data_IF_627228759488
#
_entry.id   IF_627228759488
#
_cell.length_a   1.000
_cell.length_b   1.000
_cell.length_c   1.000
_cell.angle_alpha   90.00
_cell.angle_beta   90.00
_cell.angle_gamma   90.00
#
_symmetry.space_group_name_H-M   'P 1'
#
loop_
_entity.id
_entity.type
_entity.pdbx_description
1 polymer ?
#
# COMPACT_ATOMS: atom_id res chain seq x y z
N UNK A 1 -3.51 11.10 11.79
CA UNK A 1 -4.68 10.47 12.07
C UNK A 1 -4.57 9.13 12.97
N UNK A 2 -5.71 8.68 13.64
CA UNK A 2 -5.72 7.65 14.43
C UNK A 2 -7.00 6.58 13.28
N UNK A 3 -6.58 5.62 13.09
CA UNK A 3 -7.26 4.30 12.35
C UNK A 3 -8.12 3.98 13.26
N UNK A 4 -9.43 3.35 13.24
CA UNK A 4 -10.20 2.80 14.08
C UNK A 4 -10.16 1.91 14.36
N UNK A 5 -10.70 0.65 15.18
CA UNK A 5 -10.54 -0.66 15.32
C UNK A 5 -11.93 -1.00 15.86
N UNK A 6 -13.03 -1.73 15.19
CA UNK A 6 -12.03 -2.01 13.56
C UNK A 6 -12.23 -0.95 12.82
N UNK A 7 -11.66 -0.13 11.49
CA UNK A 7 -11.26 0.04 10.67
C UNK A 7 -12.65 0.79 10.15
N UNK A 8 -12.67 2.12 10.00
CA UNK A 8 -13.84 2.68 8.90
C UNK A 8 -13.30 3.52 8.13
N UNK A 9 -14.56 3.11 6.38
CA UNK A 9 -13.95 4.20 5.10
C UNK A 9 -13.29 5.15 5.22
N UNK A 10 -13.41 5.91 6.20
CA UNK A 10 -12.76 7.90 6.72
C UNK A 10 -12.07 7.90 7.18
N UNK A 11 -11.19 6.43 7.78
CA UNK A 11 -9.84 6.35 8.34
C UNK A 11 -8.68 6.69 7.50
N UNK A 12 -9.04 6.24 5.86
CA UNK A 12 -8.29 6.30 4.67
C UNK A 12 -8.18 7.18 3.93
N UNK A 13 -7.13 8.01 3.56
CA UNK A 13 -7.02 9.13 2.68
C UNK A 13 -7.80 8.59 1.68
N UNK A 14 -8.14 9.66 0.37
CA UNK A 14 -8.12 9.02 -0.93
C UNK A 14 -7.38 8.45 -1.58
N UNK A 15 -7.89 7.15 -2.15
CA UNK A 15 -7.09 6.18 -2.63
C UNK A 15 -5.89 6.61 -3.47
N UNK A 16 -5.90 7.40 -4.35
CA UNK A 16 -4.84 8.13 -4.93
C UNK A 16 -3.78 8.66 -4.17
N UNK A 17 -3.84 9.51 -3.47
CA UNK A 17 -2.83 9.93 -2.21
C UNK A 17 -2.35 8.99 -0.80
N UNK A 18 -3.10 7.59 -0.53
CA UNK A 18 -2.68 6.53 -0.31
C UNK A 18 -1.62 5.63 -1.49
N UNK A 19 -1.78 5.66 -2.20
CA UNK A 19 -1.43 4.92 -3.23
C UNK A 19 0.11 5.64 -3.67
N UNK A 20 -0.11 7.22 -4.21
CA UNK A 20 1.62 8.11 -4.01
C UNK A 20 2.14 7.78 -2.74
N UNK A 21 1.84 7.83 -1.66
CA UNK A 21 2.63 7.74 -0.51
C UNK A 21 3.06 6.61 -0.06
N UNK A 22 2.57 5.46 -0.43
CA UNK A 22 2.69 3.97 -0.53
C UNK A 22 4.14 3.66 -1.67
N UNK A 23 3.45 3.77 -2.71
CA UNK A 23 4.39 3.89 -3.78
C UNK A 23 5.74 4.34 -3.90
N UNK A 24 5.59 5.58 -3.25
CA UNK A 24 6.95 6.17 -3.08
C UNK A 24 8.00 5.27 -2.09
N UNK A 25 7.45 4.81 -1.21
CA UNK A 25 8.29 3.97 -0.51
C UNK A 25 8.74 3.04 -1.05
N UNK A 26 8.25 2.18 -1.95
CA UNK A 26 7.96 0.74 -2.86
C UNK A 26 9.08 0.88 -3.76
N UNK A 27 9.32 2.43 -4.49
CA UNK A 27 9.73 3.17 -5.59
C UNK A 27 11.65 2.89 -4.88
N UNK A 28 11.71 3.39 -3.90
CA UNK A 28 13.35 3.76 -2.93
C UNK A 28 13.86 2.54 -2.26
N UNK A 29 12.72 1.34 -2.13
CA UNK A 29 13.19 -0.19 -1.81
C UNK A 29 13.32 -0.58 -2.75
N UNK A 30 13.44 -0.69 -3.77
CA UNK A 30 13.28 -1.26 -5.52
C UNK A 30 14.84 -1.67 -5.60
N UNK A 31 15.04 -3.08 -5.52
CA UNK A 31 16.32 -3.64 -6.13
C UNK A 31 15.98 -4.82 -7.03
N UNK A 32 16.73 -4.90 -7.89
CA UNK A 32 16.90 -6.03 -8.91
C UNK A 32 16.57 -7.32 -8.37
N UNK A 33 17.44 -7.87 -7.53
CA UNK A 33 17.73 -9.11 -6.32
C UNK A 33 16.03 -9.22 -5.59
N UNK A 34 15.55 -8.08 -4.92
CA UNK A 34 14.37 -8.27 -4.46
C UNK A 34 12.85 -8.80 -5.24
N UNK A 35 13.26 -8.49 -6.91
CA UNK A 35 12.35 -8.25 -7.92
C UNK A 35 12.20 -9.53 -8.40
N UNK A 36 13.43 -10.01 -7.94
CA UNK A 36 13.85 -11.78 -8.64
C UNK A 36 13.25 -12.93 -7.10
N UNK A 37 12.91 -12.58 -6.29
CA UNK A 37 12.39 -13.47 -5.61
C UNK A 37 10.88 -13.60 -5.26
N UNK A 38 10.06 -12.82 -6.03
CA UNK A 38 8.26 -13.06 -6.63
C UNK A 38 8.02 -12.90 -5.20
N UNK A 39 6.82 -13.91 -5.03
CA UNK A 39 6.17 -13.94 -3.22
C UNK A 39 7.05 -13.96 -2.35
N UNK A 40 8.10 -14.16 -2.46
CA UNK A 40 8.66 -14.54 -0.89
C UNK A 40 9.74 -13.01 -0.59
N UNK A 41 8.92 -11.84 -1.30
CA UNK A 41 10.10 -11.06 -0.64
C UNK A 41 9.32 -10.13 0.32
N UNK A 42 10.20 -9.60 1.35
CA UNK A 42 9.43 -8.86 2.32
C UNK A 42 9.52 -7.11 1.93
N UNK A 43 9.29 -6.13 2.97
CA UNK A 43 9.57 -5.42 2.64
C UNK A 43 8.45 -4.50 1.76
N UNK A 44 8.09 -3.72 1.33
CA UNK A 44 7.40 -2.87 0.67
C UNK A 44 7.72 -2.56 -0.65
N UNK A 45 6.67 -2.99 -1.87
CA UNK A 45 7.18 -2.87 -3.27
C UNK A 45 5.65 -3.08 -4.19
N UNK A 46 6.24 -2.79 -5.51
CA UNK A 46 5.36 -2.74 -6.58
C UNK A 46 5.21 -4.24 -7.60
N UNK A 47 4.48 -4.06 -8.17
CA UNK A 47 4.26 -5.27 -9.17
C UNK A 47 3.28 -5.48 -9.96
N UNK A 48 3.00 -5.91 -11.04
CA UNK A 48 2.02 -5.83 -12.51
C UNK A 48 0.92 -5.82 -11.80
N UNK A 49 0.71 -6.20 -10.35
CA UNK A 49 -0.90 -6.24 -9.59
C UNK A 49 -1.39 -5.51 -8.59
N UNK A 50 0.07 -4.85 -7.88
CA UNK A 50 -0.47 -3.43 -7.56
C UNK A 50 0.83 -3.27 -6.30
N UNK A 51 0.78 -2.60 -5.49
CA UNK A 51 1.40 -2.16 -4.13
C UNK A 51 1.31 -3.41 -3.28
N UNK A 52 2.36 -3.78 -2.72
CA UNK A 52 2.43 -4.87 -1.83
C UNK A 52 3.36 -4.49 -0.24
N UNK A 53 3.08 -4.63 0.58
CA UNK A 53 3.99 -4.76 2.04
C UNK A 53 3.72 -6.27 2.69
N UNK A 54 4.66 -6.63 3.13
CA UNK A 54 5.01 -7.93 3.56
C UNK A 54 5.77 -7.56 5.08
N UNK A 55 5.50 -7.99 6.14
CA UNK A 55 6.35 -8.39 7.13
C UNK A 55 7.57 -9.62 7.60
N UNK A 56 6.88 -9.96 7.02
CA UNK A 56 7.79 -11.57 6.89
C UNK A 56 7.12 -12.15 8.32
N UNK A 57 6.15 -11.80 8.50
CA UNK A 57 5.46 -12.36 10.05
C UNK A 57 4.06 -12.49 9.86
N UNK A 58 3.20 -11.82 10.34
CA UNK A 58 1.71 -12.12 10.31
C UNK A 58 0.95 -10.57 9.46
N UNK A 59 1.68 -9.74 9.05
CA UNK A 59 0.97 -8.16 8.42
C UNK A 59 1.67 -8.31 7.25
N UNK A 60 0.84 -8.57 5.96
CA UNK A 60 0.79 -8.44 4.41
C UNK A 60 -0.62 -7.25 4.04
N UNK A 61 -0.44 -6.76 2.83
CA UNK A 61 -1.34 -5.85 2.51
C UNK A 61 -0.75 -5.74 1.02
N UNK A 62 -2.34 -5.49 0.74
CA UNK A 62 -2.15 -5.36 -0.91
C UNK A 62 -2.91 -4.27 -1.44
N UNK A 63 -2.53 -2.69 -2.12
CA UNK A 63 -3.20 -2.26 -2.66
C UNK A 63 -3.48 -1.86 -3.79
N UNK A 64 -4.26 -2.45 -4.68
CA UNK A 64 -4.60 -2.51 -6.68
C UNK A 64 -5.14 -1.38 -6.85
N UNK A 65 -5.05 -0.99 -8.20
CA UNK A 65 -5.47 -0.03 -9.37
C UNK A 65 -6.53 -1.04 -10.02
N UNK A 66 -8.20 -1.14 -10.08
CA UNK A 66 -9.10 -1.96 -10.82
C UNK A 66 -9.33 -1.23 -12.33
N UNK A 67 -8.63 0.44 -12.52
CA UNK A 67 -8.93 1.21 -13.21
C UNK A 67 -10.57 2.01 -13.46
N UNK A 68 -10.09 3.06 -13.88
CA UNK A 68 -11.54 3.75 -13.78
C UNK A 68 -11.90 4.65 -12.44
N UNK A 69 -10.43 4.63 -11.65
CA UNK A 69 -10.20 5.67 -10.67
C UNK A 69 -10.77 4.21 -9.49
N UNK A 70 -10.93 3.64 -9.81
CA UNK A 70 -11.50 2.10 -8.66
C UNK A 70 -9.76 1.67 -8.16
N UNK A 71 -10.08 1.39 -6.67
CA UNK A 71 -8.55 0.37 -5.88
C UNK A 71 -9.49 -0.64 -4.96
N UNK A 72 -8.64 -1.26 -4.43
CA UNK A 72 -9.39 -2.22 -3.20
C UNK A 72 -7.87 -2.28 -2.98
N UNK A 73 -8.03 -2.41 -1.51
CA UNK A 73 -7.31 -2.78 -0.21
C UNK A 73 -7.84 -3.74 0.15
N UNK A 74 -6.92 -4.71 0.69
CA UNK A 74 -6.97 -6.23 1.20
C UNK A 74 -5.75 -6.43 1.96
N UNK A 75 -6.05 -7.53 2.70
CA UNK A 75 -4.58 -8.12 3.65
C UNK A 75 -5.37 -8.42 5.06
N UNK A 76 -4.16 -8.45 6.05
CA UNK A 76 -4.65 -9.16 6.89
C UNK A 76 -3.12 -9.10 8.07
N UNK A 77 -3.82 -8.89 9.03
CA UNK A 77 -2.16 -8.62 10.23
C UNK A 77 -3.09 -9.38 11.42
N UNK A 78 -2.24 -10.09 12.20
CA UNK A 78 -2.45 -11.34 13.63
C UNK A 78 -3.35 -10.10 14.61
N UNK A 79 -3.32 -9.24 14.75
CA UNK A 79 -4.21 -8.54 15.64
C UNK A 79 -5.69 -8.34 15.16
N UNK A 80 -5.95 -8.97 13.82
CA UNK A 80 -7.35 -9.21 13.04
C UNK A 80 -8.02 -10.24 13.99
N UNK A 81 -9.55 -9.99 14.81
CA UNK A 81 -10.52 -10.88 14.77
C UNK A 81 -11.13 -11.28 13.81
N UNK A 82 -10.86 -11.03 12.44
CA UNK A 82 -12.07 -11.42 11.97
C UNK A 82 -11.88 -12.88 11.78
N UNK A 83 -10.59 -13.34 11.57
CA UNK A 83 -10.97 -14.85 11.03
C UNK A 83 -11.30 -15.82 12.49
N UNK A 84 -11.43 -15.62 13.35
CA UNK A 84 -12.19 -16.32 14.48
C UNK A 84 -13.20 -15.93 14.80
N UNK A 85 -13.59 -14.38 14.26
CA UNK A 85 -15.24 -14.64 14.67
C UNK A 85 -16.40 -15.03 14.54
N UNK A 86 -17.27 -15.57 15.75
CA UNK A 86 -18.35 -16.07 15.61
C UNK A 86 -19.81 -15.27 15.58
N UNK A 87 -20.47 -15.12 14.82
CA UNK A 87 -20.92 -15.84 13.42
C UNK A 87 -19.73 -15.50 12.77
N UNK A 88 -18.95 -16.27 11.24
CA UNK A 88 -18.05 -15.67 10.62
C UNK A 88 -18.68 -14.60 10.37
N UNK A 89 -17.80 -13.38 9.86
CA UNK A 89 -17.77 -11.95 9.09
C UNK A 89 -17.60 -11.99 7.50
N UNK A 90 -18.77 -11.91 6.78
CA UNK A 90 -18.60 -12.20 5.44
C UNK A 90 -18.09 -10.47 4.70
N UNK A 91 -17.17 -10.69 4.72
CA UNK A 91 -15.38 -9.34 4.57
C UNK A 91 -16.07 -8.57 3.18
N UNK A 92 -16.57 -9.69 2.28
CA UNK A 92 -17.61 -9.25 0.62
C UNK A 92 -18.83 -8.95 0.52
N UNK A 93 -19.48 -9.30 1.64
CA UNK A 93 -20.93 -8.80 1.66
C UNK A 93 -21.15 -7.09 1.15
N UNK A 94 -22.02 -7.08 0.36
CA UNK A 94 -22.02 -5.56 -0.10
C UNK A 94 -20.83 -5.28 -1.60
N UNK A 95 -19.74 -6.12 -1.44
CA UNK A 95 -18.72 -6.08 -2.75
C UNK A 95 -19.36 -5.27 -4.17
N UNK A 96 -19.05 -4.63 -4.65
CA UNK A 96 -19.09 -4.36 -6.21
C UNK A 96 -18.00 -5.31 -7.18
N UNK A 97 -19.03 -5.70 -8.29
CA UNK A 97 -18.75 -6.84 -9.00
C UNK A 97 -17.39 -7.08 -9.73
N UNK A 98 -16.67 -5.57 -9.82
CA UNK A 98 -15.08 -5.85 -10.50
C UNK A 98 -14.25 -5.98 -9.12
N UNK A 99 -14.59 -6.78 -8.36
CA UNK A 99 -13.42 -7.06 -7.39
C UNK A 99 -12.84 -8.12 -7.41
N UNK A 100 -11.36 -9.13 -7.73
CA UNK A 100 -10.85 -9.83 -7.97
C UNK A 100 -11.45 -11.14 -6.67
N UNK A 101 -12.62 -11.27 -6.98
CA UNK A 101 -13.43 -12.37 -6.07
C UNK A 101 -12.81 -13.73 -5.95
N UNK A 102 -11.90 -14.54 -7.04
CA UNK A 102 -11.23 -15.64 -6.57
C UNK A 102 -10.04 -15.37 -6.39
N UNK A 103 -9.40 -14.31 -5.75
CA UNK A 103 -8.51 -14.05 -4.91
C UNK A 103 -8.65 -13.96 -3.92
N UNK A 104 -9.99 -12.71 -3.19
CA UNK A 104 -10.35 -12.74 -2.39
C UNK A 104 -11.08 -13.98 -1.42
N UNK A 105 -11.51 -14.68 -2.29
CA UNK A 105 -12.30 -15.81 -2.15
C UNK A 105 -11.14 -17.08 -1.17
N UNK A 106 -10.11 -17.72 -2.18
CA UNK A 106 -9.28 -18.09 -1.78
C UNK A 106 -8.41 -17.77 -0.28
N UNK A 107 -8.58 -15.98 -0.21
CA UNK A 107 -8.03 -15.98 1.24
C UNK A 107 -8.34 -15.81 2.11
N UNK A 108 -9.92 -15.60 2.20
CA UNK A 108 -11.21 -16.36 2.93
C UNK A 108 -11.10 -17.05 3.82
N UNK A 109 -11.17 -18.47 2.67
CA UNK A 109 -10.84 -19.64 3.08
C UNK A 109 -9.38 -20.36 3.46
N UNK A 110 -8.72 -19.49 2.76
CA UNK A 110 -7.45 -19.87 3.89
C UNK A 110 -6.95 -18.67 5.19
N UNK A 111 -8.07 -18.60 5.48
CA UNK A 111 -8.06 -17.42 7.18
C UNK A 111 -7.16 -16.70 6.79
N UNK A 112 -6.69 -15.87 5.43
CA UNK A 112 -5.43 -14.90 5.11
C UNK A 112 -5.82 -13.96 5.19
N UNK A 113 -7.59 -13.81 5.72
CA UNK A 113 -8.08 -11.86 5.00
C UNK A 113 -8.50 -11.31 6.30
N UNK A 114 -8.12 -10.85 6.49
CA UNK A 114 -8.58 -9.81 7.63
C UNK A 114 -9.82 -8.27 7.40
N UNK A 115 -9.54 -7.89 6.26
CA UNK A 115 -10.19 -6.80 5.65
C UNK A 115 -10.16 -7.24 3.76
N UNK A 116 -11.29 -5.94 4.09
CA UNK A 116 -11.41 -5.90 2.20
C UNK A 116 -12.03 -4.25 2.38
N UNK A 117 -11.27 -3.52 1.48
CA UNK A 117 -11.64 -2.02 1.70
C UNK A 117 -11.87 -1.40 -0.34
N UNK A 118 -12.98 -1.09 -0.93
CA UNK A 118 -12.74 -1.18 -2.21
C UNK A 118 -13.01 0.65 -2.04
N UNK A 119 -12.63 1.31 -3.39
CA UNK A 119 -12.52 2.54 -3.49
C UNK A 119 -13.26 3.34 -5.03
N UNK A 120 -14.02 3.77 -4.83
CA UNK A 120 -14.78 4.51 -6.37
C UNK A 120 -15.38 5.32 -5.63
N UNK A 121 -15.84 5.85 -6.91
CA UNK A 121 -16.53 7.35 -6.40
C UNK A 121 -16.13 8.81 -5.96
N UNK A 122 -14.76 8.66 -5.75
CA UNK A 122 -14.31 9.48 -4.84
C UNK A 122 -14.11 9.08 -3.46
N UNK A 123 -15.06 7.71 -2.42
CA UNK A 123 -14.89 7.54 -1.40
C UNK A 123 -14.50 6.12 -1.30
N UNK A 124 -14.17 5.78 -0.29
CA UNK A 124 -13.74 3.94 0.53
C UNK A 124 -15.05 3.76 0.88
N UNK A 125 -15.53 1.89 0.94
CA UNK A 125 -15.95 1.23 1.40
C UNK A 125 -15.40 0.08 1.83
N UNK A 126 -16.56 -0.85 2.86
CA UNK A 126 -16.18 -1.76 3.06
C UNK A 126 -17.44 -2.67 3.40
N UNK A 127 -17.81 -4.10 3.48
CA UNK A 127 -18.66 -4.92 3.85
C UNK A 127 -19.15 -4.56 5.61
N UNK A 128 -20.27 -4.04 6.21
CA UNK A 128 -21.10 -3.74 7.22
C UNK A 128 -20.03 -5.22 8.41
N UNK A 129 -19.57 -4.32 9.20
CA UNK A 129 -18.77 -5.47 10.40
C UNK A 129 -20.13 -5.25 11.67
N UNK A 130 -19.89 -6.72 12.07
CA UNK A 130 -20.58 -6.75 13.47
C UNK A 130 -20.10 -6.13 14.32
N UNK A 131 -20.77 -5.29 15.48
CA UNK A 131 -20.75 -4.23 16.33
C UNK A 131 -19.84 -5.27 17.27
N UNK A 132 -19.62 -6.77 17.60
CA UNK A 132 -18.78 -7.06 18.57
C UNK A 132 -17.52 -7.34 17.92
N UNK A 133 -17.05 -6.98 16.59
CA UNK A 133 -15.82 -7.50 16.02
C UNK A 133 -14.64 -5.93 16.50
N UNK A 134 -14.02 -6.28 17.37
CA UNK A 134 -12.71 -5.98 17.77
C UNK A 134 -11.83 -5.04 17.05
N UNK A 135 -11.92 -5.87 16.28
CA UNK A 135 -10.49 -5.45 15.38
C UNK A 135 -10.36 -6.06 13.68
N UNK A 136 -10.10 -5.16 13.03
CA UNK A 136 -10.07 -5.72 11.45
C UNK A 136 -8.47 -5.99 11.55
N UNK A 137 -7.40 -4.82 11.87
CA UNK A 137 -6.43 -5.24 11.80
C UNK A 137 -6.22 -3.98 10.78
N UNK A 138 -5.95 -3.04 10.65
CA UNK A 138 -6.07 -2.09 9.37
C UNK A 138 -5.08 -1.30 9.74
N UNK A 139 -5.20 -0.99 11.09
CA UNK A 139 -4.38 0.32 11.55
C UNK A 139 -2.90 -0.41 11.40
N UNK A 140 -2.39 -1.76 11.68
CA UNK A 140 -1.57 -2.71 11.35
C UNK A 140 -1.29 -2.47 10.39
N UNK A 141 0.38 -1.69 9.67
CA UNK A 141 0.66 -1.63 8.08
C UNK A 141 0.41 -0.28 7.94
N UNK A 142 -1.27 0.13 7.67
CA UNK A 142 -1.48 0.82 6.98
C UNK A 142 -1.71 2.29 7.40
N UNK A 143 -1.35 2.75 8.89
CA UNK A 143 -1.01 3.50 9.30
C UNK A 143 0.12 4.43 9.15
N UNK A 144 1.11 3.74 8.55
CA UNK A 144 2.17 4.17 8.41
C UNK A 144 2.24 5.04 6.80
N UNK A 145 1.47 4.82 6.22
CA UNK A 145 0.67 5.84 5.14
C UNK A 145 -0.25 6.79 4.62
N UNK A 146 -1.60 6.23 5.46
CA UNK A 146 -2.43 6.95 6.29
C UNK A 146 -1.77 8.53 6.90
N UNK A 147 -0.94 8.59 7.94
CA UNK A 147 -0.49 9.88 8.16
C UNK A 147 0.58 9.98 7.89
N UNK A 148 0.27 11.14 6.82
CA UNK A 148 2.20 11.46 6.45
C UNK A 148 3.05 11.93 7.29
N UNK A 149 3.13 12.28 8.24
CA UNK A 149 4.35 12.17 9.39
C UNK A 149 4.70 10.95 9.64
N UNK A 150 3.88 9.93 9.43
CA UNK A 150 4.71 8.77 9.99
C UNK A 150 5.22 7.71 8.29
N UNK A 151 4.75 8.49 7.26
CA UNK A 151 5.55 8.48 5.90
C UNK A 151 6.84 9.01 6.40
N UNK A 152 6.78 10.56 6.39
CA UNK A 152 8.60 11.06 6.80
C UNK A 152 8.95 10.16 7.92
N UNK A 153 8.35 9.72 8.57
CA UNK A 153 9.12 8.59 9.61
C UNK A 153 10.01 7.79 8.80
N UNK A 154 9.23 6.87 8.03
CA UNK A 154 9.72 5.81 7.48
C UNK A 154 11.04 6.31 6.46
N UNK A 155 10.82 7.59 5.65
CA UNK A 155 11.86 8.43 4.79
C UNK A 155 13.12 8.96 5.44
N UNK A 156 13.02 8.67 6.63
CA UNK A 156 14.01 9.52 7.55
C UNK A 156 15.45 9.24 7.23
N UNK A 157 15.96 7.74 6.57
CA UNK A 157 17.10 7.58 6.37
C UNK A 157 17.31 7.90 5.10
N UNK A 158 16.10 8.71 4.46
CA UNK A 158 16.88 8.92 2.71
C UNK A 158 16.96 10.70 3.12
N UNK A 159 17.42 11.11 4.09
CA UNK A 159 17.86 12.84 3.64
C UNK A 159 16.80 13.73 3.50
N UNK A 160 17.25 14.90 3.85
CA UNK A 160 16.52 15.77 3.51
C UNK A 160 15.40 16.21 2.54
N UNK A 161 16.19 15.85 1.25
CA UNK A 161 15.47 15.61 -0.26
C UNK A 161 14.25 15.22 -0.08
N UNK A 162 13.97 13.98 0.39
CA UNK A 162 12.85 12.63 0.51
C UNK A 162 11.50 13.84 0.85
N UNK A 163 11.10 14.91 1.81
CA UNK A 163 10.16 15.51 2.04
C UNK A 163 9.81 16.17 0.48
N UNK A 164 10.59 16.78 0.33
CA UNK A 164 10.11 17.52 -1.11
C UNK A 164 9.67 16.40 -2.68
N UNK A 165 10.33 15.16 -2.39
CA UNK A 165 10.24 14.46 -3.33
C UNK A 165 8.99 13.82 -2.78
N UNK A 166 8.28 13.43 -1.18
CA UNK A 166 7.05 12.51 -0.98
C UNK A 166 5.56 13.59 -1.57
N UNK A 167 5.83 15.37 -1.26
CA UNK A 167 4.71 15.99 -1.93
C UNK A 167 5.18 15.91 -3.64
N UNK A 168 6.60 15.56 -4.15
CA UNK A 168 6.07 15.40 -5.39
C UNK A 168 5.24 14.22 -6.10
N UNK A 169 5.70 13.20 -5.42
CA UNK A 169 5.24 12.06 -5.19
C UNK A 169 3.12 12.06 -4.86
N UNK A 170 2.85 12.77 -3.97
CA UNK A 170 1.64 13.08 -3.78
C UNK A 170 0.52 13.60 -5.01
N UNK A 171 1.79 14.82 -5.66
CA UNK A 171 1.27 15.54 -6.47
C UNK A 171 1.68 14.79 -7.92
N UNK A 172 1.57 13.18 -8.16
CA UNK A 172 2.38 12.56 -9.46
C UNK A 172 3.16 13.52 -9.93
N UNK A 173 4.25 13.91 -9.76
CA UNK A 173 4.56 14.53 -10.25
C UNK A 173 6.33 14.34 -10.14
N UNK A 174 6.60 13.23 -9.45
CA UNK A 174 8.15 12.50 -9.18
C UNK A 174 8.83 12.41 -10.75
N UNK A 175 10.00 12.75 -10.88
CA UNK A 175 11.15 12.38 -11.95
C UNK A 175 12.06 11.36 -12.05
N UNK A 176 12.33 10.70 -12.31
CA UNK A 176 13.47 9.65 -12.49
C UNK A 176 14.95 10.55 -12.12
N UNK A 177 15.27 12.28 -12.58
CA UNK A 177 15.50 12.96 -12.23
C UNK A 177 16.56 13.24 -10.95
N UNK A 178 15.17 12.84 -10.46
CA UNK A 178 14.88 13.77 -8.74
C UNK A 178 15.49 12.30 -7.93
N UNK A 179 15.13 11.40 -8.47
CA UNK A 179 15.85 10.16 -7.81
C UNK A 179 17.36 10.13 -7.61
N UNK A 180 17.58 9.82 -9.26
CA UNK A 180 19.11 10.17 -9.24
C UNK A 180 19.87 11.44 -8.46
N UNK A 181 19.29 12.62 -8.26
CA UNK A 181 19.87 13.23 -7.67
C UNK A 181 19.90 12.75 -5.97
N UNK A 182 18.83 12.04 -5.42
CA UNK A 182 19.04 11.84 -4.12
C UNK A 182 19.72 10.65 -3.82
N UNK A 183 19.48 9.79 -4.90
CA UNK A 183 20.99 8.47 -4.91
C UNK A 183 22.57 9.56 -4.49
N UNK A 184 22.57 10.25 -5.73
CA UNK A 184 23.74 10.69 -5.77
C UNK A 184 24.36 11.58 -4.37
N UNK A 185 23.25 12.48 -4.22
CA UNK A 185 23.69 12.99 -2.74
C UNK A 185 23.31 12.07 -1.53
N UNK A 186 22.60 11.44 -0.93
CA UNK A 186 22.42 9.94 0.04
C UNK A 186 23.85 9.34 -0.15
N UNK A 187 24.00 8.46 -1.56
CA UNK A 187 25.11 7.81 -1.04
C UNK A 187 24.57 5.94 -0.88
N UNK A 188 25.19 4.97 -0.75
CA UNK A 188 24.65 3.85 0.36
C UNK A 188 25.26 3.70 1.27
N UNK A 189 26.03 4.85 2.11
CA UNK A 189 26.84 4.77 3.46
C UNK A 189 25.55 4.14 4.96
N UNK A 190 24.16 4.05 5.03
CA UNK A 190 23.02 4.34 5.38
C UNK A 190 22.07 3.49 4.99
N UNK A 191 22.46 2.64 4.31
CA UNK A 191 21.08 1.83 3.55
C UNK A 191 22.04 -0.19 3.95
N UNK A 192 21.25 -0.56 3.90
CA UNK A 192 21.51 -1.96 4.29
C UNK A 192 21.86 -2.63 2.60
N UNK A 193 21.21 -2.32 2.25
CA UNK A 193 21.44 -2.81 0.51
C UNK A 193 21.36 -0.78 -0.59
N UNK A 194 22.21 -1.39 -1.42
CA UNK A 194 22.74 -0.22 -2.13
C UNK A 194 21.99 -0.27 -2.89
N UNK A 195 21.56 1.41 -3.71
CA UNK A 195 20.99 1.46 -4.44
C UNK A 195 21.12 1.06 -5.81
N UNK A 196 19.74 0.64 -6.33
CA UNK A 196 19.56 0.09 -8.01
C UNK A 196 18.25 1.08 -8.68
N UNK A 197 19.47 1.82 -9.19
CA UNK A 197 18.26 2.79 -9.88
C UNK A 197 17.95 2.10 -10.96
N UNK A 198 18.34 1.44 -11.83
CA UNK A 198 17.80 0.07 -12.88
C UNK A 198 16.15 0.05 -11.90
N UNK A 199 16.12 -0.61 -10.58
CA UNK A 199 14.73 -0.98 -9.95
C UNK A 199 14.32 0.02 -9.68
N UNK A 200 14.64 0.88 -9.32
CA UNK A 200 13.42 2.19 -8.55
C UNK A 200 13.59 3.11 -10.06
N UNK A 201 13.62 2.94 -11.27
CA UNK A 201 13.22 3.52 -11.98
C UNK A 201 12.12 2.68 -12.71
N UNK A 202 12.11 1.29 -12.61
CA UNK A 202 11.01 0.77 -12.96
C UNK A 202 10.05 0.48 -12.11
N UNK A 203 10.31 0.67 -11.36
CA UNK A 203 9.35 0.85 -9.92
C UNK A 203 8.31 2.34 -10.13
N UNK A 204 9.22 3.30 -9.95
CA UNK A 204 8.53 4.59 -10.62
C UNK A 204 7.46 4.27 -11.59
N UNK A 205 7.84 3.30 -12.82
CA UNK A 205 6.91 3.59 -13.97
C UNK A 205 5.72 2.57 -13.89
N UNK A 206 6.21 1.41 -13.08
CA UNK A 206 4.94 1.06 -12.59
C UNK A 206 4.00 1.73 -11.44
N UNK A 207 4.76 2.83 -10.67
CA UNK A 207 3.63 3.57 -9.84
C UNK A 207 2.64 4.00 -10.46
N UNK A 208 3.29 5.00 -11.50
CA UNK A 208 2.87 5.86 -12.65
C UNK A 208 3.07 6.67 -11.51
N UNK A 209 3.98 7.79 -11.13
CA UNK A 209 4.30 8.57 -10.23
C UNK A 209 4.53 10.07 -11.14
N UNK A 210 4.66 10.29 -12.00
CA UNK A 210 5.10 11.05 -13.22
C UNK A 210 4.15 11.67 -13.44
N UNK A 211 4.50 12.91 -14.19
CA UNK A 211 3.33 13.61 -15.11
C UNK A 211 2.68 13.09 -15.91
N UNK A 212 1.11 12.90 -16.21
CA UNK A 212 0.94 12.22 -17.09
C UNK A 212 0.35 11.26 -17.46
N UNK A 213 0.67 10.04 -15.93
CA UNK A 213 0.35 8.63 -15.93
C UNK A 213 -0.79 8.68 -14.97
N UNK A 214 -1.91 10.14 -14.84
CA UNK A 214 -3.12 9.65 -14.32
C UNK A 214 -3.79 8.65 -15.26
N UNK A 215 -4.79 8.07 -14.89
CA UNK A 215 -5.97 7.08 -15.29
C UNK A 215 -6.65 8.55 -15.49
N UNK A 216 -7.31 8.42 -16.39
CA UNK A 216 -8.82 9.31 -16.73
C UNK A 216 -9.52 9.07 -15.78
N UNK A 217 -10.23 9.95 -15.29
CA UNK A 217 -11.33 9.96 -14.14
C UNK A 217 -12.54 9.53 -15.13
#
# INVERSE_FOLDING_TARGET
>A
MTIHRPGRPGDLPAAELLWARWAFVAVLEATTEAESRGIHRTGHWIDGAGLRLDDAGCTWWTLARMGQGRFVLYGEDESSGVKWHEPPVDMLAQAPDWLPYETLRDLLEGWELGCVYWYENGAWARAPYPESLEDDGLDCGMSRFVDREEVLWLLAGHGPAAKGLLEAAEDYRLTPEALDQLVAETGNARRDEDWDLPAVHRALDLAGLTAGAVPAS
#
